data_IF_371970502574
#
_entry.id   IF_371970502574
#
_cell.length_a   1.000
_cell.length_b   1.000
_cell.length_c   1.000
_cell.angle_alpha   90.00
_cell.angle_beta   90.00
_cell.angle_gamma   90.00
#
_symmetry.space_group_name_H-M   'P 1'
#
loop_
_entity.id
_entity.type
_entity.pdbx_description
1 polymer ?
#
# COMPACT_ATOMS: atom_id res chain seq x y z
N UNK A 1 31.38 5.20 5.42
CA UNK A 1 30.75 4.79 4.05
C UNK A 1 29.85 3.71 4.17
N UNK A 2 28.82 3.82 3.60
CA UNK A 2 27.69 2.81 3.41
C UNK A 2 28.05 1.77 2.27
N UNK A 3 28.83 0.63 3.12
CA UNK A 3 28.79 -0.78 2.27
C UNK A 3 27.64 -1.23 1.01
N UNK A 4 27.51 -0.96 -0.09
CA UNK A 4 26.68 -1.16 -1.04
C UNK A 4 26.17 -2.46 -0.83
N UNK A 5 26.72 -3.73 -1.04
CA UNK A 5 26.21 -5.08 -0.60
C UNK A 5 25.36 -5.45 0.68
N UNK A 6 25.93 -4.36 1.90
CA UNK A 6 25.22 -4.73 3.14
C UNK A 6 24.06 -4.11 2.81
N UNK A 7 23.62 -2.91 2.31
CA UNK A 7 22.52 -2.34 1.77
C UNK A 7 21.20 -3.22 1.01
N UNK A 8 21.88 -3.87 0.17
CA UNK A 8 21.46 -4.73 -0.57
C UNK A 8 20.51 -6.19 0.36
N UNK A 9 21.91 -6.90 0.72
CA UNK A 9 21.28 -7.93 1.45
C UNK A 9 20.39 -7.81 2.94
N UNK A 10 20.12 -6.11 3.44
CA UNK A 10 19.21 -6.05 4.45
C UNK A 10 18.07 -5.57 3.86
N UNK A 11 17.91 -5.40 2.26
CA UNK A 11 16.89 -4.81 1.87
C UNK A 11 15.92 -6.41 1.46
N UNK A 12 17.25 -7.32 1.08
CA UNK A 12 16.38 -8.46 1.08
C UNK A 12 16.05 -9.18 2.28
N UNK A 13 16.59 -9.47 2.68
CA UNK A 13 16.40 -9.93 4.25
C UNK A 13 14.76 -9.11 4.88
N UNK A 14 14.50 -7.78 5.04
CA UNK A 14 13.77 -7.39 5.14
C UNK A 14 12.44 -7.38 4.29
N UNK A 15 12.39 -7.83 2.88
CA UNK A 15 11.26 -7.96 1.71
C UNK A 15 10.93 -9.20 2.18
N UNK A 16 11.96 -10.36 2.80
CA UNK A 16 11.16 -11.56 2.94
C UNK A 16 10.94 -11.55 3.98
N UNK A 17 10.94 -10.93 5.09
CA UNK A 17 10.87 -10.44 6.45
C UNK A 17 8.79 -9.66 6.02
N UNK A 18 9.10 -9.17 5.66
CA UNK A 18 7.61 -8.38 5.14
C UNK A 18 6.96 -9.25 4.41
N UNK A 19 7.50 -9.85 3.34
CA UNK A 19 5.99 -11.06 2.91
C UNK A 19 5.56 -11.90 4.00
N UNK A 20 6.29 -12.58 4.66
CA UNK A 20 6.13 -13.53 5.63
C UNK A 20 5.03 -12.57 6.77
N UNK A 21 5.40 -11.85 7.21
CA UNK A 21 4.31 -10.76 7.99
C UNK A 21 3.15 -10.61 7.05
N UNK A 22 3.15 -9.59 5.88
CA UNK A 22 1.82 -9.78 5.31
C UNK A 22 1.27 -11.02 4.86
N UNK A 23 1.82 -11.92 4.68
CA UNK A 23 0.91 -13.24 4.79
C UNK A 23 0.21 -13.48 5.70
N UNK A 24 0.99 -13.59 7.13
CA UNK A 24 0.53 -14.07 8.42
C UNK A 24 -0.35 -13.24 8.82
N UNK A 25 -0.34 -11.61 8.88
CA UNK A 25 -1.31 -10.58 9.01
C UNK A 25 -2.27 -9.86 8.68
N UNK A 26 -2.62 -10.57 7.20
CA UNK A 26 -3.37 -10.48 5.93
C UNK A 26 -4.67 -10.10 6.36
N UNK A 27 -5.46 -11.12 7.06
CA UNK A 27 -6.70 -10.92 7.53
C UNK A 27 -6.90 -9.62 8.55
N UNK A 28 -6.09 -9.60 9.28
CA UNK A 28 -6.05 -8.53 10.89
C UNK A 28 -6.01 -7.55 9.58
N UNK A 29 -4.80 -6.95 8.85
CA UNK A 29 -4.73 -6.21 8.43
C UNK A 29 -5.99 -5.50 6.99
N UNK A 30 -6.50 -6.58 6.63
CA UNK A 30 -7.44 -6.20 6.09
C UNK A 30 -8.77 -5.73 7.01
N UNK A 31 -9.19 -6.34 7.53
CA UNK A 31 -10.27 -6.15 8.39
C UNK A 31 -9.75 -4.53 9.32
N UNK A 32 -8.89 -4.29 9.73
CA UNK A 32 -8.59 -2.96 9.86
C UNK A 32 -8.95 -1.83 9.08
N UNK A 33 -8.30 -2.24 7.54
CA UNK A 33 -8.79 -0.91 6.56
C UNK A 33 -9.90 -1.74 6.15
N UNK A 34 -10.87 -2.10 6.55
CA UNK A 34 -12.48 -2.21 6.09
C UNK A 34 -13.25 -1.40 6.75
N UNK A 35 -13.73 -0.29 5.70
CA UNK A 35 -14.81 0.93 6.22
C UNK A 35 -15.96 0.04 6.85
N UNK A 36 -15.90 0.75 8.33
CA UNK A 36 -17.14 0.37 9.22
C UNK A 36 -18.47 1.41 8.75
N UNK A 37 -19.34 0.18 8.07
CA UNK A 37 -21.05 1.02 7.59
C UNK A 37 -22.09 0.59 8.44
N UNK A 38 -22.89 1.55 9.34
CA UNK A 38 -23.62 0.63 9.81
C UNK A 38 -24.52 -0.07 9.26
N UNK A 39 -25.45 -1.46 9.33
CA UNK A 39 -26.03 -2.21 8.95
C UNK A 39 -25.52 -2.97 7.71
N UNK A 40 -24.33 -3.14 6.94
CA UNK A 40 -23.51 -3.64 6.38
C UNK A 40 -22.49 -4.83 6.86
N UNK A 41 -22.30 -5.74 6.87
CA UNK A 41 -21.09 -6.41 7.06
C UNK A 41 -20.48 -6.97 5.81
N UNK A 42 -19.26 -6.62 4.89
CA UNK A 42 -18.40 -7.12 4.30
C UNK A 42 -17.82 -8.48 4.45
N UNK A 43 -18.59 -9.58 3.31
CA UNK A 43 -17.99 -10.63 3.68
C UNK A 43 -17.31 -11.02 2.07
N UNK A 44 -15.94 -11.69 2.45
CA UNK A 44 -15.26 -12.51 1.02
C UNK A 44 -15.84 -13.72 0.91
N UNK A 45 -16.79 -13.79 -0.21
CA UNK A 45 -17.33 -14.97 -0.54
C UNK A 45 -16.88 -15.76 -1.51
N UNK A 46 -15.48 -15.53 -1.96
CA UNK A 46 -15.06 -16.26 -2.80
C UNK A 46 -13.40 -16.93 -2.34
N UNK A 47 -13.03 -17.90 -1.48
CA UNK A 47 -11.62 -18.50 -1.13
C UNK A 47 -10.65 -17.96 -2.23
N UNK A 48 -10.84 -18.39 -3.75
CA UNK A 48 -10.21 -18.26 -4.19
C UNK A 48 -9.27 -16.53 -4.50
N UNK A 49 -10.28 -15.60 -4.26
CA UNK A 49 -9.96 -14.61 -4.37
C UNK A 49 -8.89 -13.90 -3.05
N UNK A 50 -9.23 -14.45 -1.60
CA UNK A 50 -8.52 -14.69 -1.07
C UNK A 50 -7.26 -14.30 -0.82
N UNK A 51 -6.47 -15.80 -0.95
CA UNK A 51 -5.46 -16.65 -1.57
C UNK A 51 -4.79 -15.55 -2.61
N UNK A 52 -5.59 -15.10 -3.71
CA UNK A 52 -5.08 -14.17 -4.72
C UNK A 52 -4.38 -13.04 -4.42
N UNK A 53 -5.22 -12.44 -2.99
CA UNK A 53 -5.01 -10.98 -2.79
C UNK A 53 -3.94 -11.07 -1.69
N UNK A 54 -4.08 -11.87 -1.09
CA UNK A 54 -3.21 -12.59 0.48
C UNK A 54 -1.71 -12.15 -0.50
N UNK A 55 -1.70 -13.08 -1.76
CA UNK A 55 -0.46 -13.16 -2.18
C UNK A 55 0.38 -12.00 -2.78
N UNK A 56 -1.10 -11.55 -3.52
CA UNK A 56 -0.60 -10.30 -3.78
C UNK A 56 0.06 -8.92 -2.75
N UNK A 57 -0.85 -8.67 -1.75
CA UNK A 57 -0.67 -7.95 -0.93
C UNK A 57 1.06 -8.16 -0.33
N UNK A 58 1.39 -9.57 0.31
CA UNK A 58 2.60 -9.99 0.31
C UNK A 58 3.97 -9.60 -0.35
N UNK A 59 3.57 -9.75 -1.41
CA UNK A 59 4.26 -9.29 -2.95
C UNK A 59 4.96 -7.91 -2.98
N UNK A 60 3.52 -6.97 -2.56
CA UNK A 60 3.60 -5.82 -2.65
C UNK A 60 4.36 -5.33 -1.85
N UNK A 61 4.20 -6.16 0.03
CA UNK A 61 4.46 -5.23 0.90
C UNK A 61 6.40 -5.68 0.24
N UNK A 62 6.48 -7.17 0.46
CA UNK A 62 8.30 -7.21 0.03
C UNK A 62 9.11 -6.34 -1.06
N UNK A 63 8.09 -6.01 -2.03
CA UNK A 63 8.58 -5.22 -3.23
C UNK A 63 9.06 -3.82 -2.63
N UNK A 64 8.47 -3.36 -1.63
CA UNK A 64 9.11 -1.42 -1.06
C UNK A 64 10.19 -1.40 -0.97
N UNK A 65 10.93 -2.00 -0.10
CA UNK A 65 12.69 -1.62 0.64
C UNK A 65 13.36 -2.34 -0.77
N UNK A 66 13.13 -3.20 -1.87
CA UNK A 66 13.52 -3.71 -2.97
C UNK A 66 13.60 -1.97 -3.95
N UNK A 67 12.60 -1.67 -4.51
CA UNK A 67 12.29 -0.12 -4.65
C UNK A 67 12.13 0.92 -4.56
N UNK A 68 12.88 0.69 -3.30
CA UNK A 68 13.16 2.05 -2.54
C UNK A 68 14.78 2.08 -3.16
N UNK A 69 15.80 0.89 -2.48
CA UNK A 69 16.69 0.51 -2.67
C UNK A 69 17.00 0.66 -3.97
N UNK A 70 16.32 0.39 -5.51
CA UNK A 70 16.13 0.98 -6.70
C UNK A 70 16.56 2.34 -6.65
N UNK A 71 15.15 3.06 -6.54
CA UNK A 71 15.46 4.74 -6.42
C UNK A 71 15.93 5.18 -5.61
N UNK A 72 17.04 4.87 -4.83
CA UNK A 72 18.23 5.68 -4.13
C UNK A 72 19.30 5.28 -4.64
N UNK A 73 19.52 4.33 -5.36
CA UNK A 73 20.72 3.85 -6.48
C UNK A 73 20.20 4.56 -7.80
N UNK A 74 18.96 4.63 -8.68
CA UNK A 74 18.97 5.38 -9.45
C UNK A 74 18.82 7.00 -9.76
N UNK A 75 18.60 7.01 -8.76
CA UNK A 75 18.78 8.59 -8.21
C UNK A 75 20.06 9.76 -7.41
N UNK A 76 20.89 7.93 -6.89
CA UNK A 76 22.28 9.09 -6.58
C UNK A 76 21.90 9.27 -4.67
N UNK A 77 21.62 8.76 -4.23
CA UNK A 77 20.45 9.02 -3.25
C UNK A 77 21.55 8.95 -1.75
N UNK A 78 22.54 9.57 -2.02
CA UNK A 78 24.08 9.35 -0.87
C UNK A 78 22.96 9.15 0.69
N UNK A 79 22.85 10.60 0.98
CA UNK A 79 22.70 11.29 2.33
C UNK A 79 21.57 10.49 3.07
N UNK A 80 21.86 9.79 4.05
CA UNK A 80 21.12 9.37 4.63
C UNK A 80 19.57 10.15 5.43
N UNK A 81 19.75 11.08 5.50
CA UNK A 81 18.60 12.60 5.61
C UNK A 81 17.41 12.01 4.27
N UNK A 82 18.07 11.63 3.62
CA UNK A 82 17.35 11.91 1.90
C UNK A 82 16.65 10.47 2.14
N UNK A 83 17.57 9.70 2.57
CA UNK A 83 16.94 7.78 2.21
C UNK A 83 15.98 7.64 3.17
N UNK A 84 15.55 8.45 4.61
CA UNK A 84 14.98 8.43 5.82
C UNK A 84 13.63 8.69 5.20
N UNK A 85 13.67 10.40 5.00
CA UNK A 85 12.94 11.15 3.67
C UNK A 85 12.01 10.60 2.99
N UNK A 86 12.56 9.72 1.99
CA UNK A 86 11.74 8.99 0.88
C UNK A 86 11.20 7.70 1.50
N UNK A 87 12.04 7.00 2.37
CA UNK A 87 10.98 5.72 3.16
C UNK A 87 9.52 6.51 3.93
N UNK A 88 9.44 8.05 4.11
CA UNK A 88 8.73 8.71 4.90
C UNK A 88 7.55 8.98 3.67
N UNK A 89 8.36 9.64 3.10
CA UNK A 89 7.49 10.11 1.87
C UNK A 89 6.36 8.64 0.94
N UNK A 90 7.26 7.47 0.85
CA UNK A 90 6.36 6.03 -0.03
C UNK A 90 5.44 5.76 1.06
N UNK A 91 5.61 6.08 2.31
CA UNK A 91 4.93 5.39 3.46
C UNK A 91 3.19 6.47 3.48
N UNK A 92 3.65 7.41 3.42
CA UNK A 92 2.67 8.62 3.14
C UNK A 92 1.77 8.46 2.41
N UNK A 93 2.01 7.91 0.67
CA UNK A 93 1.83 8.16 -0.34
C UNK A 93 1.01 6.83 -0.22
N UNK A 94 1.42 5.70 0.28
CA UNK A 94 0.59 3.99 0.29
C UNK A 94 -0.52 4.60 1.10
N UNK A 95 -0.59 5.33 2.60
CA UNK A 95 -1.14 5.50 3.47
C UNK A 95 -2.16 6.18 3.22
N UNK A 96 -2.15 7.06 1.97
CA UNK A 96 -3.06 8.30 1.52
C UNK A 96 -4.06 7.52 0.45
N UNK A 97 -3.05 6.37 -0.39
CA UNK A 97 -3.98 5.83 -1.56
C UNK A 97 -4.33 5.01 -0.88
N UNK A 98 -4.73 4.38 0.42
CA UNK A 98 -5.28 3.56 1.56
C UNK A 98 -6.98 4.25 2.04
N UNK A 99 -6.53 5.12 2.35
CA UNK A 99 -7.42 6.15 2.66
C UNK A 99 -8.18 6.54 1.73
N UNK A 100 -7.81 7.19 0.81
CA UNK A 100 -8.51 7.56 -0.36
C UNK A 100 -9.97 6.22 -1.11
N UNK A 101 -9.15 5.01 -0.63
CA UNK A 101 -10.10 3.69 -0.59
C UNK A 101 -10.80 3.95 0.04
N UNK A 102 -10.33 3.92 1.24
CA UNK A 102 -11.43 3.55 2.65
C UNK A 102 -12.67 4.67 2.20
N UNK A 103 -12.77 5.76 1.91
CA UNK A 103 -13.36 6.99 1.78
C UNK A 103 -14.33 6.67 0.24
N UNK A 104 -13.91 6.13 -0.84
CA UNK A 104 -14.75 6.24 -1.67
C UNK A 104 -15.65 4.81 -1.22
N UNK A 105 -15.16 3.70 -0.81
CA UNK A 105 -16.45 2.74 -0.28
C UNK A 105 -17.04 3.14 0.82
N UNK A 106 -16.62 3.85 1.85
CA UNK A 106 -17.86 4.29 2.39
C UNK A 106 -18.87 5.76 1.81
N UNK A 107 -18.43 6.41 0.71
CA UNK A 107 -19.21 6.93 0.12
C UNK A 107 -20.05 6.13 -0.54
N UNK A 108 -19.79 5.32 -1.45
CA UNK A 108 -20.44 4.43 -2.38
C UNK A 108 -21.74 3.42 -1.24
N UNK A 109 -21.62 2.78 -0.42
CA UNK A 109 -22.40 2.80 0.73
C UNK A 109 -23.17 3.26 0.94
N UNK A 110 -22.54 4.45 1.80
CA UNK A 110 -23.89 5.22 2.39
C UNK A 110 -24.59 5.95 1.51
N UNK A 111 -24.21 6.58 0.51
CA UNK A 111 -24.98 7.32 -0.43
C UNK A 111 -25.61 6.29 -1.40
N UNK A 112 -25.49 5.32 -2.08
CA UNK A 112 -25.84 4.80 -3.17
C UNK A 112 -26.57 3.09 -2.29
N UNK A 113 -25.71 2.21 -1.62
CA UNK A 113 -26.40 1.09 -1.44
C UNK A 113 -27.49 1.24 -0.10
N UNK A 114 -26.93 1.60 0.42
CA UNK A 114 -27.89 1.97 1.77
C UNK A 114 -28.73 2.62 1.66
N UNK A 115 -29.48 3.49 1.53
CA UNK A 115 -31.01 4.11 0.76
C UNK A 115 -31.29 3.13 -0.13
N UNK A 116 -30.90 2.22 -0.95
CA UNK A 116 -31.74 0.88 -2.16
C UNK A 116 -32.00 -0.12 -1.43
N UNK A 117 -30.98 -0.69 -0.62
CA UNK A 117 -31.13 -2.15 0.41
C UNK A 117 -31.48 -2.04 1.60
N UNK A 118 -31.44 -1.32 2.51
CA UNK A 118 -31.77 -1.59 3.45
C UNK A 118 -33.57 -0.76 3.89
N UNK A 119 -34.42 -1.39 3.10
CA UNK A 119 -35.95 -1.45 3.56
C UNK A 119 -35.75 -1.46 5.30
N UNK A 120 -37.04 -1.06 5.74
CA UNK A 120 -37.64 -1.14 7.31
C UNK A 120 -37.63 -2.22 8.34
N UNK A 121 -37.15 -3.47 7.16
CA UNK A 121 -37.35 -5.17 7.52
C UNK A 121 -35.91 -5.70 7.59
N UNK A 122 -34.84 -5.04 6.83
CA UNK A 122 -33.68 -5.53 6.83
C UNK A 122 -32.66 -4.66 7.64
N UNK A 123 -32.28 -5.11 8.78
CA UNK A 123 -31.53 -4.50 9.78
C UNK A 123 -29.76 -4.51 8.88
N UNK A 124 -29.42 -5.69 8.54
CA UNK A 124 -28.07 -5.61 8.15
C UNK A 124 -27.94 -6.83 6.92
N UNK A 125 -27.03 -6.65 6.04
CA UNK A 125 -27.02 -7.18 4.78
C UNK A 125 -25.41 -7.26 4.53
N UNK A 126 -25.37 -8.82 4.08
CA UNK A 126 -23.89 -9.49 4.00
C UNK A 126 -23.60 -8.55 2.45
N UNK A 127 -22.57 -8.01 2.09
CA UNK A 127 -22.34 -7.75 1.20
C UNK A 127 -20.86 -8.27 0.68
N UNK A 128 -20.69 -9.23 -0.62
CA UNK A 128 -19.74 -9.58 -1.58
C UNK A 128 -18.05 -8.34 -1.97
N UNK A 129 -17.07 -7.97 -0.98
CA UNK A 129 -16.52 -7.32 -1.36
C UNK A 129 -15.12 -7.60 -2.17
N UNK A 130 -14.36 -7.62 -3.03
CA UNK A 130 -13.46 -7.72 -3.86
C UNK A 130 -12.14 -7.25 -2.82
N UNK A 131 -11.61 -7.71 -2.29
CA UNK A 131 -9.73 -7.47 -1.33
C UNK A 131 -9.19 -7.13 -2.25
N UNK A 132 -9.13 -7.59 -3.76
CA UNK A 132 -7.78 -7.29 -4.70
C UNK A 132 -7.75 -5.70 -5.02
N UNK A 133 -8.93 -4.95 -4.81
CA UNK A 133 -8.84 -3.55 -5.30
C UNK A 133 -8.19 -2.29 -3.85
N UNK A 134 -8.19 -2.94 -2.82
CA UNK A 134 -7.51 -2.91 -1.52
C UNK A 134 -6.20 -2.33 -2.20
N UNK A 135 -4.89 -3.57 -2.92
CA UNK A 135 -3.85 -3.60 -3.49
C UNK A 135 -3.40 -3.06 -4.18
N UNK A 136 -4.80 -2.93 -5.21
CA UNK A 136 -4.29 -1.50 -6.30
C UNK A 136 -4.09 -0.36 -6.06
N UNK A 137 -5.05 -0.34 -4.95
CA UNK A 137 -4.73 1.48 -4.33
C UNK A 137 -3.39 1.67 -3.89
N UNK A 138 -3.36 0.38 -3.10
CA UNK A 138 -1.44 0.47 -2.53
C UNK A 138 -0.50 0.26 -3.31
N UNK A 139 -0.40 -0.47 -4.35
CA UNK A 139 0.36 -0.54 -5.43
C UNK A 139 -0.14 1.07 -6.08
N UNK A 140 -0.89 1.59 -6.30
CA UNK A 140 -0.87 3.59 -6.98
C UNK A 140 0.05 4.39 -5.79
N UNK A 141 -0.30 3.84 -5.19
CA UNK A 141 0.43 4.70 -3.74
C UNK A 141 1.79 4.36 -3.84
N UNK A 142 2.53 3.49 -3.69
CA UNK A 142 4.05 2.99 -3.47
C UNK A 142 4.35 3.60 -5.06
N UNK A 143 4.15 3.19 -6.46
CA UNK A 143 4.38 4.14 -7.62
C UNK A 143 4.34 5.30 -7.63
N UNK A 144 3.40 6.28 -7.06
CA UNK A 144 3.56 7.89 -6.91
C UNK A 144 4.89 8.07 -5.90
N UNK A 145 4.31 7.61 -4.66
CA UNK A 145 5.63 8.01 -3.36
C UNK A 145 6.97 7.39 -4.15
N UNK A 146 7.26 6.37 -4.86
CA UNK A 146 8.64 6.44 -5.42
C UNK A 146 8.98 7.46 -6.57
N UNK A 147 8.27 7.84 -7.55
CA UNK A 147 8.19 8.32 -8.09
C UNK A 147 8.99 9.85 -7.67
N UNK A 148 7.71 10.17 -6.47
CA UNK A 148 8.23 11.82 -5.87
C UNK A 148 9.40 11.58 -5.57
N UNK A 149 9.59 10.46 -4.37
CA UNK A 149 10.96 10.65 -3.94
C UNK A 149 12.16 10.51 -4.61
N UNK A 150 11.84 9.89 -5.85
CA UNK A 150 12.91 10.17 -7.13
C UNK A 150 12.93 11.49 -7.12
N UNK A 151 12.04 11.98 -7.30
CA UNK A 151 12.34 13.53 -8.03
C UNK A 151 12.90 14.49 -6.97
N UNK A 152 12.44 14.31 -6.01
CA UNK A 152 12.80 15.23 -4.51
C UNK A 152 14.01 15.29 -4.25
N UNK A 153 14.32 13.91 -4.01
CA UNK A 153 15.77 13.76 -3.02
C UNK A 153 16.70 13.03 -4.08
N UNK A 154 16.89 12.94 -5.44
CA UNK A 154 18.00 12.47 -6.52
C UNK A 154 18.63 14.13 -6.21
N UNK A 155 19.82 13.28 -6.64
CA UNK A 155 21.27 14.57 -6.89
C UNK A 155 20.93 15.02 -7.93
N UNK A 156 20.88 16.33 -8.39
CA UNK A 156 20.93 16.98 -9.54
C UNK A 156 22.46 17.56 -9.41
N UNK A 157 22.75 17.16 -10.79
CA UNK A 157 24.05 17.24 -11.03
C UNK A 157 24.35 18.70 -11.40
N UNK A 158 25.02 19.67 -10.65
CA UNK A 158 25.64 20.99 -10.73
C UNK A 158 25.73 20.92 -12.38
N UNK A 159 25.02 21.98 -13.13
CA UNK A 159 25.20 22.17 -13.96
C UNK A 159 26.41 23.37 -14.45
N UNK A 160 27.54 23.09 -14.27
CA UNK A 160 28.31 24.35 -14.18
C UNK A 160 27.90 24.80 -15.50
N UNK A 161 27.39 25.87 -15.51
CA UNK A 161 27.75 27.21 -16.62
C UNK A 161 28.97 27.69 -17.09
N UNK A 162 29.72 27.03 -18.23
CA UNK A 162 30.84 27.53 -18.70
C UNK A 162 30.73 28.83 -19.23
#
# INVERSE_FOLDING_TARGET
MNNPKLTYTAALVLSVALFIIGQTFFDSIFTFFEPHIDGISFQITELGAIVKTSILFSLLLALIPLLLVLTWRSGKIHSTGKRIASVITVLLFISLAIFIRQYFVKMYFTRIVKPALLTSDNTTIGYPIDPVNFVYYMCGGLLLGLILAYFMFRNKAKVTAF
#
